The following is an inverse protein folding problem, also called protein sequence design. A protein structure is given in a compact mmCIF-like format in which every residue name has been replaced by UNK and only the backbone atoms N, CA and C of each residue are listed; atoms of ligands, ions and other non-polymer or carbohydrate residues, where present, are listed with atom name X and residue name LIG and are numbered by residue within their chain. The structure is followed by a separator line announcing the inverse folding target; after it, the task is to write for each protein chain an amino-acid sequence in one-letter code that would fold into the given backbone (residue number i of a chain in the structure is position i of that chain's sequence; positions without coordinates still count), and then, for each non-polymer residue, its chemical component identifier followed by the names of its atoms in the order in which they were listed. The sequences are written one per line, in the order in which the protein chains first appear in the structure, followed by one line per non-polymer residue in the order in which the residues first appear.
data_IF_320959142425
#
_entry.id   IF_320959142425
#
_cell.length_a   1.000
_cell.length_b   1.000
_cell.length_c   1.000
_cell.angle_alpha   90.00
_cell.angle_beta   90.00
_cell.angle_gamma   90.00
#
_symmetry.space_group_name_H-M   'P 1'
#
loop_
_entity.id
_entity.type
_entity.pdbx_description
1 polymer ?
#
# COMPACT_ATOMS: atom_id res chain seq x y z
N UNK A 1 -8.04 0.42 3.67
CA UNK A 1 -9.25 1.19 2.94
C UNK A 1 -9.84 0.28 1.89
N UNK A 2 -11.34 0.35 1.58
CA UNK A 2 -12.40 0.16 0.96
C UNK A 2 -12.41 1.06 -0.15
N UNK A 3 -12.83 0.83 -1.01
CA UNK A 3 -13.50 2.26 -1.88
C UNK A 3 -15.05 2.79 -1.37
N UNK A 4 -15.29 3.89 -1.57
CA UNK A 4 -16.78 4.76 -1.57
C UNK A 4 -17.26 4.44 -3.05
N UNK A 5 -18.28 4.56 -2.76
CA UNK A 5 -19.10 4.55 -4.11
C UNK A 5 -19.04 5.48 -4.82
N UNK A 6 -18.63 5.07 -6.12
CA UNK A 6 -17.94 6.30 -7.45
C UNK A 6 -16.30 6.41 -7.00
N UNK A 7 -15.89 6.08 -6.02
CA UNK A 7 -14.36 6.38 -6.11
C UNK A 7 -13.86 5.77 -6.45
N UNK A 8 -12.64 6.52 -7.57
CA UNK A 8 -11.76 5.94 -8.08
C UNK A 8 -10.84 5.34 -7.64
N UNK A 9 -9.63 4.03 -7.46
CA UNK A 9 -9.37 3.37 -7.23
C UNK A 9 -7.69 4.22 -6.49
N UNK A 10 -7.22 5.31 -7.18
CA UNK A 10 -6.30 5.93 -6.36
C UNK A 10 -6.59 7.01 -5.50
N UNK A 11 -8.25 7.88 -5.97
CA UNK A 11 -8.48 8.46 -5.21
C UNK A 11 -8.88 7.73 -3.53
N UNK A 12 -9.09 6.79 -3.65
CA UNK A 12 -9.49 5.77 -2.49
C UNK A 12 -8.41 5.82 -1.63
N UNK A 13 -7.32 5.33 -2.48
CA UNK A 13 -6.01 4.66 -1.73
C UNK A 13 -5.41 6.28 -0.92
N UNK A 14 -5.45 7.30 -1.38
CA UNK A 14 -5.04 8.45 -1.00
C UNK A 14 -5.27 8.88 0.43
N UNK A 15 -7.13 8.91 0.42
CA UNK A 15 -7.93 9.20 1.39
C UNK A 15 -7.63 8.20 2.15
N UNK A 16 -7.28 6.93 1.95
CA UNK A 16 -7.14 5.54 3.06
C UNK A 16 -5.78 6.08 3.66
N UNK A 17 -4.59 6.34 3.23
CA UNK A 17 -3.42 6.66 3.75
C UNK A 17 -3.27 7.68 4.30
N UNK A 18 -4.18 8.64 4.58
CA UNK A 18 -4.43 10.27 5.14
C UNK A 18 -5.53 9.56 6.11
N UNK A 19 -6.66 9.25 5.99
CA UNK A 19 -6.94 8.43 7.30
C UNK A 19 -6.57 7.97 8.39
N UNK A 20 -5.75 6.68 7.58
CA UNK A 20 -5.31 5.69 8.90
C UNK A 20 -4.03 6.31 9.23
N UNK A 21 -3.50 6.60 8.38
CA UNK A 21 -1.50 7.63 9.19
C UNK A 21 -1.75 8.91 8.93
N UNK A 22 -2.17 9.27 8.60
CA UNK A 22 -2.07 10.91 8.97
C UNK A 22 -1.23 11.86 8.24
N UNK A 23 -0.26 10.87 6.92
CA UNK A 23 0.69 11.00 5.91
C UNK A 23 -0.27 11.16 4.44
N UNK A 24 0.55 12.20 3.65
CA UNK A 24 -0.08 12.65 2.15
C UNK A 24 0.98 12.87 1.47
N UNK A 25 0.77 12.37 -0.07
CA UNK A 25 2.02 12.32 -0.87
C UNK A 25 1.37 12.70 -2.18
N UNK A 26 2.49 13.76 -3.15
CA UNK A 26 2.06 14.18 -4.41
C UNK A 26 2.20 13.42 -5.55
N UNK A 27 3.25 12.46 -4.86
CA UNK A 27 4.02 11.31 -5.82
C UNK A 27 3.29 9.78 -5.77
N UNK A 28 2.05 9.45 -5.97
CA UNK A 28 2.02 8.27 -6.46
C UNK A 28 1.77 7.47 -7.18
N UNK A 29 2.22 6.45 -7.35
CA UNK A 29 2.49 5.49 -8.67
C UNK A 29 1.67 4.11 -8.34
N UNK A 30 1.00 3.39 -9.10
CA UNK A 30 -0.08 2.16 -8.98
C UNK A 30 1.40 1.08 -9.46
N UNK A 31 1.05 0.30 -8.51
CA UNK A 31 2.17 -0.88 -8.41
C UNK A 31 0.99 -2.07 -9.14
N UNK A 32 0.19 -2.16 -9.17
CA UNK A 32 -1.00 -3.52 -9.63
C UNK A 32 -2.14 -4.13 -9.38
N UNK A 33 -3.35 -4.80 -9.88
CA UNK A 33 -4.02 -5.20 -8.72
C UNK A 33 -4.13 -6.90 -8.51
N UNK A 34 -4.35 -7.10 -7.38
CA UNK A 34 -4.58 -8.64 -7.06
C UNK A 34 -5.85 -9.19 -7.17
N UNK A 35 -6.31 -10.26 -7.08
CA UNK A 35 -7.39 -10.47 -6.60
C UNK A 35 -7.30 -11.41 -5.57
N UNK A 36 -7.90 -11.24 -4.06
CA UNK A 36 -7.06 -11.79 -3.01
C UNK A 36 -7.78 -13.36 -2.90
N UNK A 37 -9.01 -13.18 -3.20
CA UNK A 37 -9.40 -14.59 -3.14
C UNK A 37 -10.39 -14.91 -4.53
N UNK A 38 -10.34 -15.10 -5.71
CA UNK A 38 -10.76 -14.99 -6.62
C UNK A 38 -12.01 -16.34 -7.10
N UNK A 39 -11.59 -17.26 -5.91
CA UNK A 39 -12.78 -18.30 -6.05
C UNK A 39 -13.61 -18.38 -4.94
N UNK A 40 -13.77 -17.37 -4.02
CA UNK A 40 -14.70 -17.23 -3.42
C UNK A 40 -14.93 -15.53 -3.19
N UNK A 41 -14.25 -14.80 -3.84
CA UNK A 41 -14.65 -13.15 -4.12
C UNK A 41 -14.14 -12.57 -5.19
N UNK A 42 -15.20 -11.39 -5.59
CA UNK A 42 -14.90 -10.62 -6.66
C UNK A 42 -13.88 -9.48 -6.14
N UNK A 43 -13.41 -9.59 -5.00
CA UNK A 43 -12.82 -8.48 -4.64
C UNK A 43 -11.36 -8.36 -5.36
N UNK A 44 -11.31 -6.92 -5.78
CA UNK A 44 -9.97 -6.69 -6.52
C UNK A 44 -9.37 -5.11 -5.28
N UNK A 45 -7.77 -5.72 -5.00
CA UNK A 45 -7.26 -4.84 -4.16
C UNK A 45 -6.21 -4.15 -5.12
N UNK A 46 -5.84 -3.12 -5.22
CA UNK A 46 -5.36 -2.21 -6.04
C UNK A 46 -3.97 -1.56 -5.08
N UNK A 47 -3.01 -1.80 -5.32
CA UNK A 47 -1.69 -1.07 -4.80
C UNK A 47 -0.96 -0.44 -5.25
N UNK A 48 -0.52 0.72 -4.43
CA UNK A 48 -0.24 2.04 -4.76
C UNK A 48 1.22 2.40 -3.88
N UNK A 49 2.20 2.57 -4.70
CA UNK A 49 3.43 3.47 -3.83
C UNK A 49 3.42 4.77 -3.66
N UNK A 50 2.95 5.21 -2.56
CA UNK A 50 3.44 7.16 -2.08
C UNK A 50 4.95 7.14 -1.93
N UNK A 51 5.59 8.10 -2.62
CA UNK A 51 6.86 8.51 -2.48
C UNK A 51 7.26 10.18 -1.72
N UNK A 52 7.91 9.96 -1.11
CA UNK A 52 8.27 11.57 -0.29
C UNK A 52 6.90 11.68 0.37
N UNK A 53 6.81 11.25 1.41
CA UNK A 53 5.67 11.17 2.20
C UNK A 53 5.41 12.36 2.81
N UNK A 54 4.70 13.13 3.92
CA UNK A 54 5.02 14.07 4.50
C UNK A 54 3.53 13.58 5.64
N UNK A 55 3.98 13.65 6.71
CA UNK A 55 3.12 13.84 7.91
C UNK A 55 1.72 15.02 7.37
N UNK A 56 0.60 15.34 7.44
CA UNK A 56 -0.21 16.55 7.03
C UNK A 56 -1.59 16.28 7.91
N UNK A 57 -2.23 15.24 8.26
CA UNK A 57 -2.35 15.65 9.80
C UNK A 57 -2.85 14.19 10.17
N UNK A 58 -3.55 14.53 11.67
CA UNK A 58 -3.63 12.94 12.75
C UNK A 58 -4.07 12.22 12.42
N UNK A 59 -4.28 10.82 12.15
CA UNK A 59 -4.98 10.02 11.67
C UNK A 59 -6.30 10.26 12.84
N UNK A 60 -7.24 9.80 11.35
CA UNK A 60 -8.72 9.75 11.41
C UNK A 60 -9.07 8.93 11.25
N UNK A 61 -9.41 7.74 12.55
CA UNK A 61 -9.87 6.11 12.02
C UNK A 61 -11.23 5.97 12.34
N UNK A 62 -11.53 5.16 11.61
CA UNK A 62 -13.23 5.07 11.60
C UNK A 62 -13.76 3.79 12.64
N UNK A 63 -14.69 3.98 12.88
CA UNK A 63 -15.39 3.46 14.02
C UNK A 63 -15.42 1.38 14.08
N UNK A 64 -13.99 1.11 15.10
CA UNK A 64 -13.40 -0.31 15.00
C UNK A 64 -12.29 -0.09 14.32
N UNK A 65 -11.52 0.48 13.98
CA UNK A 65 -10.18 0.96 12.99
C UNK A 65 -9.43 0.80 14.52
N UNK A 66 -8.35 0.09 14.91
CA UNK A 66 -7.34 0.03 15.45
C UNK A 66 -5.81 -0.31 15.07
N UNK A 67 -5.25 1.17 14.56
CA UNK A 67 -4.34 1.15 13.81
C UNK A 67 -3.23 1.87 14.35
N UNK A 68 -2.04 1.60 14.73
CA UNK A 68 -0.48 2.02 14.98
C UNK A 68 0.25 2.22 13.87
N UNK A 69 0.67 3.20 13.44
CA UNK A 69 1.44 3.81 12.38
C UNK A 69 3.05 3.34 13.13
N UNK A 70 3.83 2.66 12.17
CA UNK A 70 5.43 2.43 13.18
C UNK A 70 6.06 2.93 10.97
N UNK A 71 7.37 3.39 11.30
CA UNK A 71 7.91 3.92 10.19
C UNK A 71 9.38 2.99 10.71
N UNK A 72 9.76 2.34 9.01
CA UNK A 72 11.28 1.23 9.35
C UNK A 72 11.78 1.19 8.11
N UNK A 73 13.13 1.25 8.23
CA UNK A 73 13.82 0.98 6.72
C UNK A 73 13.32 -0.08 6.24
N UNK A 74 13.29 0.36 4.50
CA UNK A 74 13.06 -0.74 3.57
C UNK A 74 13.78 -2.08 3.82
N UNK A 75 14.74 -2.08 3.90
CA UNK A 75 15.23 -3.48 4.23
C UNK A 75 14.84 -3.85 5.33
N UNK A 76 14.59 -3.36 6.80
CA UNK A 76 13.83 -3.94 7.61
C UNK A 76 12.57 -4.79 7.15
N UNK A 77 11.55 -3.64 6.88
CA UNK A 77 10.19 -4.53 6.21
C UNK A 77 10.17 -5.42 5.68
N UNK A 78 11.32 -5.25 4.60
CA UNK A 78 11.15 -6.87 3.35
C UNK A 78 12.17 -7.75 4.62
N UNK A 79 12.58 -7.85 5.55
CA UNK A 79 13.10 -8.61 6.59
C UNK A 79 12.03 -9.16 6.89
N UNK A 80 11.02 -8.56 7.57
CA UNK A 80 9.61 -8.63 8.42
C UNK A 80 8.62 -9.71 7.46
N UNK A 81 8.91 -9.36 6.17
CA UNK A 81 8.53 -9.80 5.13
C UNK A 81 8.85 -11.15 5.30
N UNK A 82 10.46 -11.60 4.65
CA UNK A 82 10.93 -12.53 4.42
C UNK A 82 11.25 -13.62 6.34
N UNK A 83 11.04 -13.20 6.90
CA UNK A 83 11.17 -13.92 8.26
C UNK A 83 9.78 -14.57 8.56
N UNK A 84 8.50 -13.87 8.21
CA UNK A 84 7.11 -13.73 8.18
C UNK A 84 6.75 -13.45 9.60
N UNK A 85 7.33 -12.34 9.85
CA UNK A 85 6.61 -11.50 10.75
C UNK A 85 5.41 -10.57 10.14
N UNK A 86 5.56 -10.93 8.81
CA UNK A 86 4.28 -9.85 7.73
C UNK A 86 4.34 -11.07 7.17
N UNK A 87 2.69 -11.40 7.35
CA UNK A 87 2.20 -12.68 6.77
C UNK A 87 0.90 -12.33 5.60
N UNK A 88 0.51 -11.10 5.99
CA UNK A 88 -0.24 -10.32 5.27
C UNK A 88 -0.35 -10.68 3.88
N UNK A 89 -1.15 -11.52 3.08
CA UNK A 89 -1.05 -11.71 1.46
C UNK A 89 -0.72 -10.89 0.49
N UNK A 90 -1.93 -9.84 1.29
CA UNK A 90 -2.18 -8.70 0.32
C UNK A 90 -0.86 -7.53 0.29
N UNK A 91 -0.37 -7.54 1.42
CA UNK A 91 1.13 -6.67 2.08
C UNK A 91 2.15 -7.73 0.96
N UNK A 92 2.37 -8.92 1.49
CA UNK A 92 3.41 -9.75 0.74
C UNK A 92 3.30 -9.20 -0.65
N UNK A 93 2.37 -9.56 -1.46
CA UNK A 93 2.14 -9.22 -2.84
C UNK A 93 2.42 -7.96 -3.46
N UNK A 94 1.97 -6.70 -2.66
CA UNK A 94 2.47 -5.46 -2.83
C UNK A 94 3.75 -5.07 -2.73
N UNK A 95 4.70 -5.94 -2.31
CA UNK A 95 5.77 -5.88 -1.79
C UNK A 95 6.80 -6.37 -3.09
N UNK A 96 5.83 -7.54 -3.42
CA UNK A 96 6.41 -8.20 -4.60
C UNK A 96 6.56 -7.17 -5.99
N UNK A 97 5.51 -6.97 -5.75
CA UNK A 97 4.75 -6.32 -7.68
C UNK A 97 5.95 -4.54 -6.83
N UNK A 98 5.97 -4.06 -5.88
CA UNK A 98 6.91 -3.31 -5.95
C UNK A 98 8.73 -3.60 -6.35
N UNK A 99 8.87 -4.88 -6.12
CA UNK A 99 10.21 -5.13 -6.36
C UNK A 99 10.59 -5.35 -7.85
N UNK A 100 9.47 -6.04 -8.18
CA UNK A 100 9.61 -6.29 -10.60
C UNK A 100 9.86 -4.59 -10.96
N UNK A 101 8.88 -3.46 -10.24
CA UNK A 101 8.93 -2.26 -10.83
C UNK A 101 10.01 -1.44 -10.71
N UNK A 102 10.70 -1.64 -9.68
CA UNK A 102 12.38 -1.49 -9.00
C UNK A 102 13.06 -1.96 -10.14
N UNK A 103 13.44 -3.68 -10.66
CA UNK A 103 14.52 -4.04 -11.65
C UNK A 103 13.89 -3.51 -13.18
N UNK A 104 12.45 -3.48 -13.49
CA UNK A 104 12.12 -2.49 -14.88
C UNK A 104 12.68 -1.09 -14.83
N UNK A 105 13.29 -0.33 -13.59
CA UNK A 105 13.80 1.02 -13.45
C UNK A 105 15.22 0.90 -13.80
N UNK A 106 15.79 0.08 -13.54
CA UNK A 106 17.31 -0.43 -13.66
C UNK A 106 17.72 -0.92 -14.66
N UNK A 107 16.83 -1.38 -15.36
CA UNK A 107 17.32 -1.92 -17.00
C UNK A 107 16.75 -0.52 -18.04
N UNK A 108 15.90 0.38 -17.93
CA UNK A 108 16.31 1.47 -18.98
C UNK A 108 17.05 2.64 -18.35
N UNK A 109 18.26 2.49 -17.50
CA UNK A 109 19.28 3.47 -17.58
C UNK A 109 20.78 2.87 -17.87
N UNK A 110 20.57 1.67 -18.87
CA UNK A 110 22.13 1.42 -19.09
C UNK A 110 21.90 1.81 -20.82
#
# INVERSE_FOLDING_TARGET
GCLELEEDPLSGAVREMREETGYDSEEIVFLGTVHPNPAMQAMRCHSFLAKNVVPKVSPQLDPGEDITVMTKALPEVLEMVRSGQITHALVVAAFGLFALQQTTNCSSRR
#
